data_IF_864282127768
#
_entry.id   IF_864282127768
#
_cell.length_a   1.000
_cell.length_b   1.000
_cell.length_c   1.000
_cell.angle_alpha   90.00
_cell.angle_beta   90.00
_cell.angle_gamma   90.00
#
_symmetry.space_group_name_H-M   'P 1'
#
loop_
_entity.id
_entity.type
_entity.pdbx_description
1 polymer ?
#
# COMPACT_ATOMS: atom_id res chain seq x y z
N UNK A 1 8.37 8.14 -12.38
CA UNK A 1 9.80 7.98 -12.18
C UNK A 1 10.64 8.82 -12.38
N UNK A 2 10.86 9.39 -13.92
CA UNK A 2 11.77 10.51 -14.69
C UNK A 2 11.20 11.98 -13.92
N UNK A 3 9.52 12.14 -14.18
CA UNK A 3 9.23 13.59 -14.42
C UNK A 3 8.91 14.09 -12.78
N UNK A 4 8.78 13.13 -12.08
CA UNK A 4 8.23 13.52 -10.46
C UNK A 4 9.75 13.22 -9.60
N UNK A 5 10.19 12.21 -10.17
CA UNK A 5 11.20 12.27 -8.88
C UNK A 5 12.49 12.12 -9.21
N UNK A 6 13.21 12.37 -10.67
CA UNK A 6 13.89 12.54 -11.63
C UNK A 6 14.59 10.92 -11.60
N UNK A 7 14.44 9.73 -11.65
CA UNK A 7 14.81 8.48 -11.49
C UNK A 7 15.19 7.85 -10.27
N UNK A 8 14.90 8.76 -8.86
CA UNK A 8 15.41 8.74 -8.17
C UNK A 8 14.08 7.84 -7.01
N UNK A 9 14.79 6.69 -6.46
CA UNK A 9 13.86 5.70 -5.83
C UNK A 9 13.91 6.38 -4.64
N UNK A 10 14.80 6.86 -4.15
CA UNK A 10 15.08 7.73 -2.52
C UNK A 10 13.70 8.73 -2.55
N UNK A 11 13.80 10.11 -3.23
CA UNK A 11 13.31 11.10 -3.14
C UNK A 11 11.22 10.19 -3.30
N UNK A 12 11.08 9.30 -3.95
CA UNK A 12 9.99 8.84 -4.15
C UNK A 12 9.44 7.69 -2.25
N UNK A 13 10.36 7.66 -2.19
CA UNK A 13 10.29 6.75 -0.40
C UNK A 13 10.00 8.20 -0.02
N UNK A 14 10.99 8.96 0.51
CA UNK A 14 10.85 10.43 0.91
C UNK A 14 9.33 10.79 0.86
N UNK A 15 8.85 11.23 0.13
CA UNK A 15 7.76 11.57 -0.80
C UNK A 15 6.48 10.85 -0.25
N UNK A 16 6.33 9.65 -0.09
CA UNK A 16 5.13 8.74 0.22
C UNK A 16 5.42 8.51 1.90
N UNK A 17 6.52 8.73 2.80
CA UNK A 17 6.98 8.48 4.04
C UNK A 17 5.92 10.07 4.15
N UNK A 18 6.54 11.30 3.66
CA UNK A 18 5.75 12.53 4.67
C UNK A 18 4.06 12.30 4.39
N UNK A 19 3.48 11.73 3.15
CA UNK A 19 2.74 11.62 2.98
C UNK A 19 1.58 10.58 4.07
N UNK A 20 2.44 9.52 4.49
CA UNK A 20 1.97 9.22 5.57
C UNK A 20 1.86 9.66 7.05
N UNK A 21 2.75 10.89 7.22
CA UNK A 21 2.72 11.30 8.06
C UNK A 21 2.27 13.00 8.39
N UNK A 22 1.56 13.12 7.01
CA UNK A 22 1.01 14.57 6.68
C UNK A 22 -0.17 14.14 5.82
N UNK A 23 -0.22 14.30 4.51
CA UNK A 23 -1.77 13.75 3.97
C UNK A 23 -2.45 12.64 4.42
N UNK A 24 -1.98 11.45 4.38
CA UNK A 24 -2.32 10.50 5.29
C UNK A 24 -2.93 10.18 6.62
N UNK A 25 -2.18 10.79 7.16
CA UNK A 25 -2.16 10.59 8.88
C UNK A 25 -3.40 10.70 9.41
N UNK A 26 -4.73 10.89 8.87
CA UNK A 26 -6.05 10.40 9.08
C UNK A 26 -6.49 8.90 8.38
N UNK A 27 -5.61 8.41 7.47
CA UNK A 27 -5.76 7.23 7.16
C UNK A 27 -5.51 6.36 7.00
N UNK A 28 -4.44 6.68 7.47
CA UNK A 28 -3.10 5.50 7.99
C UNK A 28 -3.18 4.51 9.33
N UNK A 29 -4.01 5.27 9.78
CA UNK A 29 -4.84 4.27 11.28
C UNK A 29 -5.68 3.49 11.22
N UNK A 30 -6.30 3.33 9.84
CA UNK A 30 -7.47 2.59 9.21
C UNK A 30 -6.63 1.78 8.14
N UNK A 31 -5.53 1.29 7.87
CA UNK A 31 -4.70 0.73 7.29
C UNK A 31 -4.21 -0.33 8.25
N UNK A 32 -3.73 0.23 9.59
CA UNK A 32 -3.00 -0.19 10.59
C UNK A 32 -3.93 -1.59 11.35
N UNK A 33 -5.58 -0.82 11.05
CA UNK A 33 -6.77 -1.74 11.53
C UNK A 33 -6.84 -2.86 10.95
N UNK A 34 -6.28 -4.27 11.41
CA UNK A 34 -6.72 -5.76 11.53
C UNK A 34 -7.58 -5.99 12.58
N UNK A 35 -8.91 -6.10 12.12
CA UNK A 35 -9.93 -5.95 12.99
C UNK A 35 -10.29 -7.87 14.08
N UNK A 36 -9.24 -8.10 14.08
CA UNK A 36 -9.42 -9.58 14.94
C UNK A 36 -7.67 -9.86 15.35
N UNK A 37 -7.71 -10.07 16.86
CA UNK A 37 -6.52 -10.00 17.84
C UNK A 37 -6.01 -11.46 17.63
N UNK A 38 -6.61 -12.14 16.95
CA UNK A 38 -6.41 -14.20 16.64
C UNK A 38 -5.46 -13.59 15.28
N UNK A 39 -6.19 -12.80 14.53
CA UNK A 39 -5.34 -12.89 12.71
C UNK A 39 -4.20 -11.97 13.13
N UNK A 40 -2.80 -12.33 12.41
CA UNK A 40 -1.48 -11.94 11.99
C UNK A 40 -1.98 -11.20 10.63
N UNK A 41 -3.05 -11.40 9.51
CA UNK A 41 -2.91 -10.36 8.51
C UNK A 41 -4.44 -10.44 8.16
N UNK A 42 -4.78 -9.14 7.41
CA UNK A 42 -6.38 -8.50 6.93
C UNK A 42 -5.88 -9.12 5.20
N UNK A 43 -5.72 -10.04 4.84
CA UNK A 43 -4.97 -10.02 3.32
C UNK A 43 -6.15 -10.39 2.35
N UNK A 44 -7.53 -10.54 3.27
CA UNK A 44 -8.75 -10.90 2.33
C UNK A 44 -8.99 -9.82 2.34
N UNK A 45 -9.24 -8.74 2.88
CA UNK A 45 -9.61 -6.80 3.44
C UNK A 45 -8.57 -6.69 1.97
N UNK A 46 -7.26 -6.70 2.16
CA UNK A 46 -6.15 -6.55 1.06
C UNK A 46 -6.50 -6.62 -0.49
N UNK A 47 -6.49 -7.96 -0.56
CA UNK A 47 -7.25 -8.33 -1.90
C UNK A 47 -8.10 -7.53 -2.47
N UNK A 48 -9.09 -7.72 -1.48
CA UNK A 48 -10.82 -7.02 -2.40
C UNK A 48 -10.52 -5.58 -2.94
N UNK A 49 -9.65 -4.66 -1.34
CA UNK A 49 -9.27 -3.75 -2.14
C UNK A 49 -7.93 -3.26 -3.31
N UNK A 50 -7.40 -4.09 -3.74
CA UNK A 50 -6.65 -4.47 -4.85
C UNK A 50 -7.86 -4.55 -6.07
N UNK A 51 -8.70 -5.45 -5.72
CA UNK A 51 -9.68 -6.35 -6.73
C UNK A 51 -10.65 -4.79 -7.00
N UNK A 52 -10.84 -3.77 -7.00
CA UNK A 52 -11.60 -2.81 -6.46
C UNK A 52 -10.73 -1.84 -7.84
N UNK A 53 -9.97 -1.53 -7.06
CA UNK A 53 -8.92 -0.30 -7.59
C UNK A 53 -8.64 -1.01 -9.06
N UNK A 54 -8.50 -2.56 -9.44
CA UNK A 54 -7.81 -3.15 -10.73
C UNK A 54 -8.86 -2.50 -11.97
N UNK A 55 -10.26 -2.67 -11.12
CA UNK A 55 -11.78 -2.14 -12.25
C UNK A 55 -10.90 -0.99 -13.00
N UNK A 56 -10.91 0.46 -11.98
CA UNK A 56 -10.24 1.46 -13.03
C UNK A 56 -9.44 1.67 -13.83
N UNK A 57 -8.19 0.48 -13.05
CA UNK A 57 -7.09 0.19 -13.90
C UNK A 57 -7.24 0.30 -15.12
N UNK A 58 -7.88 -1.07 -15.61
CA UNK A 58 -8.46 -1.64 -16.56
C UNK A 58 -9.57 -0.85 -17.40
N UNK A 59 -10.63 0.01 -17.04
CA UNK A 59 -11.43 0.99 -17.63
C UNK A 59 -10.45 1.68 -18.72
N UNK A 60 -11.22 1.38 -19.72
CA UNK A 60 -10.90 2.38 -21.08
C UNK A 60 -9.48 1.89 -21.53
N UNK A 61 -8.57 0.43 -21.49
CA UNK A 61 -7.65 0.34 -21.67
C UNK A 61 -7.54 -1.23 -22.54
N UNK A 62 -6.99 -0.98 -24.10
CA UNK A 62 -7.22 -1.89 -25.23
C UNK A 62 -6.09 -2.74 -25.19
N UNK A 63 -6.02 -4.07 -25.91
CA UNK A 63 -5.25 -4.85 -26.06
C UNK A 63 -4.08 -4.07 -27.35
N UNK A 64 -3.02 -3.66 -27.32
CA UNK A 64 -2.34 -2.87 -28.12
C UNK A 64 -2.16 -1.38 -27.63
N UNK A 65 -2.79 -1.10 -26.96
CA UNK A 65 -2.60 0.56 -26.68
C UNK A 65 -1.39 0.84 -26.18
N UNK A 66 -1.01 1.93 -26.35
CA UNK A 66 0.47 2.78 -25.70
C UNK A 66 -0.19 3.65 -24.87
N UNK A 67 -0.08 2.94 -23.05
CA UNK A 67 -0.56 4.28 -22.31
C UNK A 67 0.83 5.16 -22.35
N UNK A 68 0.24 6.15 -22.33
CA UNK A 68 0.94 7.96 -21.71
C UNK A 68 0.83 8.58 -20.48
N UNK A 69 1.12 10.35 -20.28
CA UNK A 69 1.32 10.66 -19.66
C UNK A 69 0.06 11.07 -19.06
N UNK A 70 -1.74 11.05 -19.89
CA UNK A 70 -2.75 10.86 -18.88
C UNK A 70 -2.93 9.60 -17.76
N UNK A 71 -2.73 7.95 -18.80
CA UNK A 71 -2.78 7.15 -18.17
C UNK A 71 -1.81 6.77 -16.62
N UNK A 72 -0.34 7.48 -16.94
CA UNK A 72 0.47 7.90 -15.78
C UNK A 72 -0.22 8.68 -14.38
N UNK A 73 -0.06 9.96 -15.15
CA UNK A 73 -0.77 10.93 -13.98
C UNK A 73 -2.05 10.42 -13.32
N UNK A 74 -2.65 9.78 -13.74
CA UNK A 74 -4.07 9.19 -13.04
C UNK A 74 -3.67 7.81 -12.61
N UNK A 75 -2.71 6.98 -12.45
CA UNK A 75 -2.84 5.72 -11.94
C UNK A 75 -1.46 5.84 -10.44
N UNK A 76 -0.34 7.10 -10.84
CA UNK A 76 0.41 7.36 -9.86
C UNK A 76 0.14 7.18 -8.36
N UNK A 77 -0.88 8.25 -8.11
CA UNK A 77 -0.96 8.71 -6.98
C UNK A 77 -1.84 7.30 -6.21
N UNK A 78 -2.91 6.33 -6.93
CA UNK A 78 -2.83 5.02 -7.02
C UNK A 78 -2.12 3.93 -5.91
N UNK A 79 -0.80 3.87 -6.83
CA UNK A 79 0.42 3.60 -6.77
C UNK A 79 1.03 3.69 -5.67
N UNK A 80 1.69 5.27 -5.11
CA UNK A 80 1.97 5.50 -3.95
C UNK A 80 1.26 5.20 -3.03
N UNK A 81 -0.55 4.91 -3.02
CA UNK A 81 -0.87 5.18 -1.76
C UNK A 81 -0.89 3.57 -1.45
N UNK A 82 -1.09 3.21 -2.75
CA UNK A 82 -0.85 1.18 -2.39
C UNK A 82 0.89 0.80 -1.68
N UNK A 83 1.85 1.86 -2.55
CA UNK A 83 3.10 1.31 -2.03
C UNK A 83 3.06 1.66 0.05
N UNK A 84 2.62 2.58 -0.11
CA UNK A 84 2.29 3.40 1.94
C UNK A 84 1.78 2.32 2.36
N UNK A 85 0.35 1.92 2.10
CA UNK A 85 -0.54 0.79 2.39
C UNK A 85 0.37 -0.36 2.68
N UNK A 86 1.15 -1.12 2.13
CA UNK A 86 1.93 -2.25 1.79
C UNK A 86 2.87 -2.16 2.97
N UNK A 87 3.83 -0.81 3.09
CA UNK A 87 4.34 -0.75 3.92
C UNK A 87 4.50 -0.90 5.51
N UNK A 88 2.62 0.31 5.67
CA UNK A 88 2.31 0.30 7.42
C UNK A 88 1.52 -0.75 7.58
N UNK A 89 1.41 -2.10 6.75
CA UNK A 89 0.71 -3.25 6.62
C UNK A 89 1.93 -4.73 7.20
N UNK A 90 2.95 -4.39 6.48
CA UNK A 90 3.75 -5.26 6.77
C UNK A 90 4.69 -4.55 7.92
N UNK A 91 4.71 -3.32 8.41
CA UNK A 91 5.30 -2.91 9.51
C UNK A 91 4.25 -3.06 10.68
N UNK A 92 2.98 -3.36 11.15
CA UNK A 92 1.96 -3.85 11.86
C UNK A 92 2.10 -5.70 12.35
N UNK A 93 2.20 -6.12 10.59
CA UNK A 93 2.45 -7.39 10.89
C UNK A 93 3.61 -8.16 11.26
N UNK A 94 4.41 -7.88 11.08
CA UNK A 94 6.08 -7.71 11.75
C UNK A 94 6.11 -7.25 13.29
N UNK A 95 6.10 -6.11 13.31
CA UNK A 95 5.67 -5.70 14.85
C UNK A 95 4.71 -6.45 15.84
N UNK A 96 3.43 -7.53 15.45
CA UNK A 96 2.67 -8.47 16.06
C UNK A 96 3.44 -9.72 16.13
N UNK A 97 4.08 -10.23 15.49
CA UNK A 97 4.81 -11.42 15.14
C UNK A 97 6.01 -11.48 16.24
N UNK A 98 6.91 -9.92 16.48
CA UNK A 98 7.76 -9.89 17.05
C UNK A 98 7.70 -9.32 18.58
N UNK A 99 6.50 -8.75 18.74
CA UNK A 99 5.97 -8.45 19.94
C UNK A 99 5.76 -9.78 21.07
N UNK A 100 5.83 -10.54 20.51
CA UNK A 100 5.85 -11.68 21.66
C UNK A 100 4.14 -11.78 22.22
N UNK A 101 3.15 -10.77 21.78
CA UNK A 101 1.56 -11.16 22.42
C UNK A 101 1.49 -12.48 21.38
N UNK A 102 1.98 -13.29 20.77
CA UNK A 102 1.60 -14.26 20.13
C UNK A 102 2.55 -15.96 20.69
N UNK A 103 2.31 -15.72 21.94
CA UNK A 103 2.18 -17.12 23.22
C UNK A 103 2.19 -17.98 22.44
N UNK A 104 1.22 -18.98 21.02
CA UNK A 104 1.27 -19.55 20.53
C UNK A 104 2.27 -20.22 19.53
N UNK A 105 3.44 -19.23 19.30
CA UNK A 105 4.87 -19.70 18.20
C UNK A 105 5.74 -19.66 19.30
N UNK A 106 6.36 -19.69 20.87
CA UNK A 106 7.07 -19.61 21.83
C UNK A 106 7.11 -21.55 21.77
N UNK A 107 6.61 -22.21 21.32
CA UNK A 107 6.51 -23.73 22.18
C UNK A 107 6.66 -24.45 20.26
N UNK A 108 7.59 -24.40 19.27
CA UNK A 108 8.13 -25.19 18.61
C UNK A 108 9.83 -25.24 18.70
#
# INVERSE_FOLDING_TARGET
>A
MKDFYNRDQDTMIEAIQRNITEEWSSEEKQWEACGSQTKITCAEKYAKESALLACDAYEGVEEGDTLRDEYYFRALPVVEKRIAQGGVRLAVILNQIFSGKNSRLQSM
#
